data_IF_584534199925
#
_entry.id   IF_584534199925
#
_cell.length_a   1.000
_cell.length_b   1.000
_cell.length_c   1.000
_cell.angle_alpha   90.00
_cell.angle_beta   90.00
_cell.angle_gamma   90.00
#
_symmetry.space_group_name_H-M   'P 1'
#
loop_
_entity.id
_entity.type
_entity.pdbx_description
1 polymer ?
#
# COMPACT_ATOMS: atom_id res chain seq x y z
N UNK A 1 43.53 1.38 97.60
CA UNK A 1 42.18 1.69 97.57
C UNK A 1 42.40 1.64 95.93
N UNK A 2 41.97 0.54 95.44
CA UNK A 2 42.17 1.09 93.70
C UNK A 2 41.25 1.38 92.97
N UNK A 3 41.66 2.14 91.73
CA UNK A 3 40.84 1.94 90.40
C UNK A 3 41.56 2.08 89.38
N UNK A 4 41.60 1.34 88.26
CA UNK A 4 41.97 1.40 87.11
C UNK A 4 40.87 1.87 86.24
N UNK A 5 41.66 2.47 85.36
CA UNK A 5 41.14 2.84 84.06
C UNK A 5 42.40 2.98 82.45
N UNK A 6 42.55 1.87 82.16
CA UNK A 6 41.96 1.85 80.72
C UNK A 6 42.33 2.59 79.63
N UNK A 7 43.37 2.15 78.15
CA UNK A 7 43.57 2.20 77.48
C UNK A 7 42.44 2.10 76.25
N UNK A 8 42.47 3.53 75.53
CA UNK A 8 41.26 3.64 74.59
C UNK A 8 42.44 4.32 73.19
N UNK A 9 42.62 3.31 72.51
CA UNK A 9 42.69 3.23 71.24
C UNK A 9 42.09 3.90 70.00
N UNK A 10 43.54 5.16 70.04
CA UNK A 10 42.54 6.28 68.69
C UNK A 10 43.16 6.04 67.23
N UNK A 11 42.09 4.89 67.12
CA UNK A 11 42.46 4.56 65.35
C UNK A 11 42.53 5.59 64.34
N UNK A 12 43.15 6.20 63.92
CA UNK A 12 43.77 7.04 62.93
C UNK A 12 42.54 6.78 61.34
N UNK A 13 41.33 7.63 61.24
CA UNK A 13 40.98 7.62 60.22
C UNK A 13 41.20 8.88 59.16
N UNK A 14 41.79 8.37 58.16
CA UNK A 14 41.49 8.62 57.18
C UNK A 14 40.95 10.00 56.49
N UNK A 15 40.44 10.29 56.99
CA UNK A 15 39.25 12.20 55.83
C UNK A 15 39.78 11.41 54.47
N UNK A 16 38.84 10.43 53.92
CA UNK A 16 38.79 10.46 52.14
C UNK A 16 38.31 11.94 51.63
N UNK A 17 38.29 12.40 50.76
CA UNK A 17 38.12 13.64 49.95
C UNK A 17 36.36 13.36 50.30
N UNK A 18 35.53 14.14 50.57
CA UNK A 18 33.99 13.99 50.00
C UNK A 18 34.10 13.56 48.60
N UNK A 19 33.46 12.46 48.32
CA UNK A 19 32.28 12.04 47.08
C UNK A 19 31.60 13.10 47.16
N UNK A 20 31.58 14.32 45.92
CA UNK A 20 30.69 14.45 45.05
C UNK A 20 29.73 14.01 44.80
N UNK A 21 28.73 13.88 45.48
CA UNK A 21 27.77 13.00 45.05
C UNK A 21 26.95 13.29 43.98
N UNK A 22 27.75 12.64 42.23
CA UNK A 22 27.12 12.66 40.88
C UNK A 22 25.22 12.23 41.04
N UNK A 23 24.79 13.76 41.30
CA UNK A 23 23.54 13.35 40.87
C UNK A 23 23.27 12.54 39.77
N UNK A 24 22.36 11.66 39.13
CA UNK A 24 22.75 11.28 38.30
C UNK A 24 22.48 11.86 37.08
N UNK A 25 22.73 12.05 36.28
CA UNK A 25 22.74 13.40 35.42
C UNK A 25 22.21 12.53 33.87
N UNK A 26 21.12 11.26 34.43
CA UNK A 26 20.12 10.57 33.23
C UNK A 26 18.96 10.22 33.67
N UNK A 27 18.13 11.07 34.35
CA UNK A 27 16.98 10.60 34.20
C UNK A 27 15.89 12.22 33.36
N UNK A 28 16.27 13.40 34.01
CA UNK A 28 16.46 14.47 33.27
C UNK A 28 17.16 14.32 32.39
N UNK A 29 17.29 15.22 30.88
CA UNK A 29 18.02 14.12 29.43
C UNK A 29 17.14 13.17 29.09
N UNK A 30 16.96 12.30 29.73
CA UNK A 30 16.01 11.24 29.12
C UNK A 30 14.57 11.65 29.14
N UNK A 31 14.36 12.40 30.57
CA UNK A 31 12.51 12.89 30.30
C UNK A 31 12.26 13.83 29.04
N UNK A 32 13.58 14.81 29.16
CA UNK A 32 13.30 15.84 28.36
C UNK A 32 14.19 15.33 26.78
N UNK A 33 14.00 14.27 26.94
CA UNK A 33 14.44 13.39 24.96
C UNK A 33 13.13 13.13 24.94
N UNK A 34 12.78 12.21 25.48
CA UNK A 34 11.19 11.33 25.49
C UNK A 34 10.11 12.79 25.55
N UNK A 35 10.35 13.76 26.12
CA UNK A 35 9.35 14.84 25.78
C UNK A 35 9.66 15.86 24.34
N UNK A 36 10.83 15.71 24.09
CA UNK A 36 11.56 16.24 22.64
C UNK A 36 10.86 15.15 21.80
N UNK A 37 11.59 13.96 21.80
CA UNK A 37 11.18 12.65 20.56
C UNK A 37 9.58 12.54 20.91
N UNK A 38 8.37 12.99 21.50
CA UNK A 38 7.14 13.08 20.68
C UNK A 38 6.87 11.90 21.13
N UNK A 39 7.41 10.80 22.01
CA UNK A 39 6.63 9.26 22.18
C UNK A 39 5.83 9.67 22.79
N UNK A 40 4.19 10.18 22.13
CA UNK A 40 3.36 10.81 23.21
C UNK A 40 2.42 11.93 21.56
N UNK A 41 3.04 11.68 20.87
CA UNK A 41 2.01 12.40 19.68
C UNK A 41 1.10 11.03 19.04
N UNK A 42 0.00 10.88 19.53
CA UNK A 42 -1.06 9.48 18.67
C UNK A 42 -0.96 10.64 17.61
N UNK A 43 -0.67 9.02 16.41
CA UNK A 43 -0.58 9.01 15.62
C UNK A 43 -2.14 9.86 14.79
N UNK A 44 -2.04 11.24 14.26
CA UNK A 44 -2.88 12.11 13.87
C UNK A 44 -3.81 10.89 13.02
N UNK A 45 -5.14 11.20 13.11
CA UNK A 45 -5.50 10.26 12.58
C UNK A 45 -5.86 10.04 10.58
N UNK A 46 -5.14 9.49 9.75
CA UNK A 46 -5.33 9.53 8.57
C UNK A 46 -6.54 10.25 7.79
N UNK A 47 -6.34 11.36 7.00
CA UNK A 47 -6.85 12.37 6.59
C UNK A 47 -7.53 11.82 5.73
N UNK A 48 -9.12 11.82 5.59
CA UNK A 48 -10.05 11.39 4.42
C UNK A 48 -10.04 11.51 3.40
N UNK A 49 -9.25 12.28 2.84
CA UNK A 49 -8.91 12.21 1.41
C UNK A 49 -7.37 11.47 0.92
N UNK A 50 -7.00 11.07 2.05
CA UNK A 50 -6.08 9.87 1.78
C UNK A 50 -6.66 8.63 1.81
N UNK A 51 -7.72 8.52 2.39
CA UNK A 51 -8.22 7.56 2.51
C UNK A 51 -9.08 6.65 1.04
N UNK A 52 -9.75 7.75 0.58
CA UNK A 52 -10.00 8.05 -0.40
C UNK A 52 -9.32 7.58 -1.40
N UNK A 53 -7.69 8.36 -1.67
CA UNK A 53 -6.89 8.40 -3.37
C UNK A 53 -6.16 6.88 -2.67
N UNK A 54 -6.19 6.28 -1.55
CA UNK A 54 -5.99 4.81 -1.36
C UNK A 54 -7.29 3.84 -2.03
N UNK A 55 -8.48 4.15 -2.01
CA UNK A 55 -9.24 3.27 -2.48
C UNK A 55 -9.65 3.37 -3.81
N UNK A 56 -8.92 4.60 -4.32
CA UNK A 56 -9.03 4.70 -5.99
C UNK A 56 -7.58 3.97 -6.40
N UNK A 57 -6.58 4.10 -5.61
CA UNK A 57 -5.75 3.71 -6.15
C UNK A 57 -5.48 2.29 -6.19
N UNK A 58 -6.37 1.81 -5.22
CA UNK A 58 -6.58 0.23 -5.56
C UNK A 58 -7.51 -0.51 -6.20
N UNK A 59 -8.30 0.65 -6.88
CA UNK A 59 -9.18 -0.25 -7.89
C UNK A 59 -8.50 0.46 -9.43
N UNK A 60 -7.70 1.34 -9.45
CA UNK A 60 -7.28 1.46 -10.29
C UNK A 60 -5.75 1.04 -11.01
N UNK A 61 -5.18 0.35 -10.00
CA UNK A 61 -3.82 -0.27 -10.39
C UNK A 61 -4.25 -1.67 -11.08
N UNK A 62 -5.38 -2.50 -10.44
CA UNK A 62 -5.47 -3.88 -11.22
C UNK A 62 -6.86 -3.60 -12.44
N UNK A 63 -6.84 -2.75 -12.68
CA UNK A 63 -7.68 -2.27 -13.31
C UNK A 63 -7.34 -2.13 -14.59
N UNK A 64 -6.70 -0.80 -14.76
CA UNK A 64 -6.00 -0.21 -16.04
C UNK A 64 -5.18 -0.95 -16.66
N UNK A 65 -4.32 -1.94 -16.55
CA UNK A 65 -3.57 -2.72 -17.20
C UNK A 65 -5.37 -4.10 -17.65
N UNK A 66 -6.10 -4.17 -17.07
CA UNK A 66 -7.26 -5.54 -17.28
C UNK A 66 -7.59 -4.55 -18.60
N UNK A 67 -8.26 -3.10 -18.62
CA UNK A 67 -9.17 -2.27 -19.62
C UNK A 67 -7.94 -2.32 -20.89
N UNK A 68 -6.78 -2.56 -20.71
CA UNK A 68 -5.94 -2.38 -22.16
C UNK A 68 -5.83 -3.62 -22.53
N UNK A 69 -5.37 -4.52 -21.40
CA UNK A 69 -5.62 -6.10 -22.24
C UNK A 69 -7.02 -6.53 -23.15
N UNK A 70 -7.98 -5.99 -22.19
CA UNK A 70 -9.28 -6.55 -22.74
C UNK A 70 -9.40 -5.60 -24.24
N UNK A 71 -9.35 -4.43 -24.19
CA UNK A 71 -9.24 -3.62 -25.30
C UNK A 71 -8.51 -4.30 -26.53
N UNK A 72 -6.77 -4.22 -26.27
CA UNK A 72 -6.42 -4.77 -27.42
C UNK A 72 -5.98 -6.10 -27.50
N UNK A 73 -7.06 -6.84 -27.02
CA UNK A 73 -6.98 -8.58 -26.90
C UNK A 73 -8.50 -8.98 -27.54
N UNK A 74 -9.44 -7.84 -27.24
CA UNK A 74 -11.16 -8.52 -27.79
C UNK A 74 -11.66 -7.64 -28.38
N UNK A 75 -11.77 -6.55 -28.17
CA UNK A 75 -12.20 -5.50 -29.11
C UNK A 75 -11.76 -4.95 -30.08
N UNK A 76 -10.47 -4.44 -30.08
CA UNK A 76 -9.84 -3.72 -31.05
C UNK A 76 -9.88 -4.44 -32.42
N UNK A 77 -9.99 -3.87 -34.00
CA UNK A 77 -9.94 -4.91 -35.28
C UNK A 77 -9.12 -4.28 -35.71
N UNK A 78 -7.98 -3.78 -35.30
CA UNK A 78 -7.33 -2.91 -36.28
C UNK A 78 -7.72 -1.84 -37.04
N UNK A 79 -7.38 -0.68 -36.83
CA UNK A 79 -7.32 0.65 -37.40
C UNK A 79 -6.52 2.08 -37.32
N UNK A 80 -6.75 3.00 -37.03
CA UNK A 80 -6.18 3.93 -36.42
C UNK A 80 -7.15 4.50 -35.29
N UNK A 81 -5.55 4.36 -34.33
CA UNK A 81 -6.35 4.70 -32.98
C UNK A 81 -6.94 6.00 -32.79
N UNK A 82 -8.10 6.14 -32.14
CA UNK A 82 -8.80 7.40 -31.81
C UNK A 82 -8.01 8.03 -30.66
N UNK A 83 -7.80 9.50 -29.93
CA UNK A 83 -7.57 9.97 -29.02
C UNK A 83 -7.93 9.72 -27.71
N UNK A 84 -9.48 9.31 -28.02
CA UNK A 84 -10.29 8.79 -26.65
C UNK A 84 -8.85 7.33 -26.29
N UNK A 85 -9.78 6.54 -27.16
CA UNK A 85 -8.72 4.90 -27.18
C UNK A 85 -7.56 5.16 -26.82
N UNK A 86 -6.86 5.74 -27.21
CA UNK A 86 -4.80 5.99 -26.22
C UNK A 86 -4.92 6.60 -25.18
N UNK A 87 -6.18 7.58 -25.14
CA UNK A 87 -6.34 7.96 -23.58
C UNK A 87 -6.67 6.90 -22.09
N UNK A 88 -7.73 6.23 -22.82
CA UNK A 88 -8.50 5.32 -22.17
C UNK A 88 -7.91 4.17 -21.56
N UNK A 89 -6.95 3.82 -22.48
CA UNK A 89 -6.58 2.65 -22.64
C UNK A 89 -4.75 2.80 -22.37
N UNK A 90 -4.43 3.04 -23.22
CA UNK A 90 -2.99 3.35 -23.13
C UNK A 90 -2.02 4.39 -22.06
N UNK A 91 -2.46 5.74 -22.29
CA UNK A 91 -2.30 6.52 -21.52
C UNK A 91 -2.59 6.25 -20.14
N UNK A 92 -3.64 5.63 -19.76
CA UNK A 92 -4.75 5.21 -18.54
C UNK A 92 -3.76 3.73 -17.77
N UNK A 93 -3.38 3.22 -18.29
CA UNK A 93 -2.16 1.90 -17.87
C UNK A 93 -0.85 3.00 -17.67
N UNK A 94 -0.44 3.64 -18.65
CA UNK A 94 1.21 4.06 -18.35
C UNK A 94 1.41 5.00 -17.01
N UNK A 95 0.09 5.66 -16.77
CA UNK A 95 0.25 6.41 -15.90
C UNK A 95 -0.17 5.69 -14.09
N UNK A 96 -1.14 4.52 -14.13
CA UNK A 96 -0.57 4.03 -13.11
C UNK A 96 0.97 2.55 -13.09
N UNK A 97 1.51 2.85 -14.57
CA UNK A 97 2.53 2.07 -14.16
C UNK A 97 4.03 2.88 -14.28
N UNK A 98 3.59 4.32 -13.87
CA UNK A 98 4.65 5.22 -13.51
C UNK A 98 4.36 5.69 -11.98
N UNK A 99 2.75 5.08 -11.25
CA UNK A 99 2.77 5.32 -10.18
C UNK A 99 3.18 4.62 -9.29
N UNK A 100 3.28 3.28 -9.40
CA UNK A 100 3.99 2.11 -8.96
C UNK A 100 5.11 2.24 -9.52
N UNK A 101 5.82 2.61 -10.13
CA UNK A 101 7.49 2.78 -10.03
C UNK A 101 7.72 3.66 -9.52
N UNK A 102 7.21 4.99 -9.15
CA UNK A 102 7.56 6.00 -8.31
C UNK A 102 7.65 5.31 -7.17
N UNK A 103 5.99 5.58 -6.70
CA UNK A 103 5.95 5.40 -5.17
C UNK A 103 6.28 3.62 -4.42
N UNK A 104 6.54 4.19 -3.40
CA UNK A 104 7.15 2.80 -2.72
C UNK A 104 5.57 2.00 -1.85
N UNK A 105 4.61 1.62 -2.87
CA UNK A 105 3.56 1.84 -2.38
C UNK A 105 3.77 -0.55 -1.97
N UNK A 106 3.55 -0.72 -0.92
CA UNK A 106 3.72 -2.21 -0.77
C UNK A 106 2.40 -2.90 -1.58
N UNK A 107 2.61 -3.91 -2.62
CA UNK A 107 1.74 -4.72 -3.11
C UNK A 107 1.41 -5.59 -1.93
N UNK A 108 0.60 -6.04 -0.95
CA UNK A 108 -0.44 -6.61 0.02
C UNK A 108 -1.07 -7.16 -0.99
N UNK A 109 -1.55 -8.63 -1.00
CA UNK A 109 -2.71 -9.91 -1.79
C UNK A 109 -3.53 -9.36 -1.21
N UNK A 110 -3.86 -8.88 -0.25
CA UNK A 110 -5.35 -8.71 0.69
C UNK A 110 -6.40 -7.66 0.33
N UNK A 111 -6.28 -7.03 -1.08
CA UNK A 111 -6.77 -5.70 -1.51
C UNK A 111 -7.30 -6.53 -2.76
N UNK A 112 -8.08 -7.81 -2.80
CA UNK A 112 -9.07 -8.13 -3.92
C UNK A 112 -10.19 -7.50 -3.76
N UNK A 113 -10.34 -7.36 -2.47
CA UNK A 113 -11.92 -6.77 -1.72
C UNK A 113 -12.79 -5.80 -3.57
N UNK A 114 -11.64 -4.99 -2.92
CA UNK A 114 -11.87 -3.08 -3.62
C UNK A 114 -11.86 -3.34 -5.34
N UNK A 115 -11.41 -4.56 -6.11
CA UNK A 115 -11.56 -4.24 -7.41
C UNK A 115 -12.78 -5.59 -7.73
N UNK A 116 -12.71 -6.12 -7.27
CA UNK A 116 -13.85 -6.83 -7.52
C UNK A 116 -15.49 -6.62 -6.89
N UNK A 117 -15.48 -6.05 -6.03
CA UNK A 117 -16.60 -4.74 -5.36
C UNK A 117 -17.04 -3.43 -6.50
N UNK A 118 -15.79 -3.18 -6.94
CA UNK A 118 -15.73 -2.25 -8.45
C UNK A 118 -16.51 -2.95 -9.87
N UNK A 119 -15.61 -4.36 -9.76
CA UNK A 119 -16.22 -5.36 -11.03
C UNK A 119 -18.21 -5.55 -10.93
N UNK A 120 -18.40 -5.70 -9.70
CA UNK A 120 -19.61 -5.90 -9.43
C UNK A 120 -20.20 -5.06 -9.93
N UNK A 121 -20.14 -3.63 -9.19
CA UNK A 121 -20.64 -2.58 -9.48
C UNK A 121 -21.34 -2.53 -10.83
N UNK A 122 -20.02 -2.32 -11.63
CA UNK A 122 -19.72 -2.14 -13.04
C UNK A 122 -20.49 -3.10 -14.04
N UNK A 123 -20.56 -4.14 -13.42
CA UNK A 123 -21.29 -5.43 -14.16
C UNK A 123 -23.08 -5.07 -13.37
N UNK A 124 -23.72 -4.79 -12.58
CA UNK A 124 -24.16 -4.59 -12.28
C UNK A 124 -25.44 -3.24 -12.89
N UNK A 125 -24.02 -2.10 -13.30
CA UNK A 125 -24.55 -1.28 -13.98
C UNK A 125 -24.74 -1.07 -16.00
N UNK A 126 -23.94 -2.25 -15.92
CA UNK A 126 -24.02 -3.13 -17.71
C UNK A 126 -24.77 -3.47 -17.63
N UNK A 127 -25.09 -4.89 -16.83
CA UNK A 127 -26.85 -5.60 -17.43
C UNK A 127 -27.93 -4.39 -17.22
N UNK A 128 -28.10 -3.24 -16.23
CA UNK A 128 -29.01 -2.42 -16.34
C UNK A 128 -29.30 -1.59 -17.64
N UNK A 129 -27.99 -1.34 -18.40
CA UNK A 129 -27.98 -0.61 -19.37
C UNK A 129 -28.62 -1.30 -20.46
N UNK A 130 -28.24 -2.36 -20.66
CA UNK A 130 -28.61 -3.65 -21.69
C UNK A 130 -30.29 -3.76 -21.49
N UNK A 131 -30.79 -3.44 -20.34
CA UNK A 131 -32.34 -3.96 -20.07
C UNK A 131 -33.14 -2.66 -20.51
N UNK A 132 -32.26 -1.32 -20.85
CA UNK A 132 -33.00 -0.26 -21.17
C UNK A 132 -33.38 -0.43 -23.09
N UNK A 133 -32.35 -1.20 -23.67
CA UNK A 133 -32.65 -2.13 -25.22
C UNK A 133 -31.50 -2.73 -25.25
N UNK A 134 -32.12 -3.88 -25.83
CA UNK A 134 -31.04 -5.36 -26.22
C UNK A 134 -30.29 -4.98 -27.45
N UNK A 135 -30.65 -4.15 -27.99
CA UNK A 135 -30.08 -3.87 -29.20
C UNK A 135 -29.14 -3.08 -29.87
N UNK A 136 -29.52 -2.09 -29.16
CA UNK A 136 -28.42 -0.80 -29.53
C UNK A 136 -27.77 -0.79 -28.00
N UNK A 137 -27.82 -1.10 -26.81
CA UNK A 137 -27.22 -0.76 -25.74
C UNK A 137 -26.60 -1.95 -25.02
N UNK A 138 -25.68 -2.53 -25.91
CA UNK A 138 -24.77 -3.68 -26.32
C UNK A 138 -23.02 -2.90 -26.11
N UNK A 139 -22.86 -3.16 -25.02
CA UNK A 139 -21.45 -2.16 -24.42
C UNK A 139 -20.16 -2.99 -25.68
N UNK A 140 -19.99 -3.98 -25.07
CA UNK A 140 -19.09 -4.80 -25.69
C UNK A 140 -19.39 -6.03 -26.44
N UNK A 141 -20.19 -5.73 -27.58
CA UNK A 141 -20.37 -6.85 -28.28
C UNK A 141 -19.64 -7.87 -28.31
N UNK A 142 -19.46 -9.42 -28.28
CA UNK A 142 -18.60 -10.55 -28.11
C UNK A 142 -18.10 -10.73 -26.95
N UNK A 143 -18.30 -9.79 -25.88
CA UNK A 143 -17.06 -9.92 -24.76
C UNK A 143 -18.06 -9.62 -23.96
N UNK A 144 -19.05 -8.69 -23.68
CA UNK A 144 -20.10 -8.50 -22.28
C UNK A 144 -21.45 -7.87 -22.82
N UNK A 145 -21.97 -9.40 -24.08
CA UNK A 145 -23.19 -9.56 -24.95
C UNK A 145 -24.14 -10.11 -24.01
N UNK A 146 -25.15 -9.10 -23.22
CA UNK A 146 -25.78 -9.83 -22.39
C UNK A 146 -26.98 -10.08 -23.02
N UNK A 147 -27.17 -10.32 -24.90
CA UNK A 147 -28.01 -11.54 -25.12
C UNK A 147 -27.38 -12.88 -25.61
N UNK A 148 -26.23 -12.85 -25.74
CA UNK A 148 -25.96 -14.08 -24.55
C UNK A 148 -25.07 -14.51 -23.49
N UNK A 149 -26.29 -14.61 -22.46
CA UNK A 149 -25.22 -13.95 -20.75
C UNK A 149 -24.29 -15.66 -20.65
N UNK A 150 -24.50 -16.67 -21.13
CA UNK A 150 -23.61 -17.44 -21.16
C UNK A 150 -22.04 -16.68 -21.68
N UNK A 151 -21.83 -16.38 -22.28
CA UNK A 151 -20.92 -15.41 -23.37
C UNK A 151 -20.17 -14.37 -22.04
N UNK A 152 -21.37 -14.05 -21.84
CA UNK A 152 -20.92 -12.49 -20.93
C UNK A 152 -20.14 -12.90 -19.39
N UNK A 153 -21.39 -14.17 -18.74
CA UNK A 153 -20.78 -14.87 -17.56
C UNK A 153 -19.55 -15.09 -17.38
N UNK A 154 -19.10 -15.86 -18.48
CA UNK A 154 -17.55 -16.50 -18.77
C UNK A 154 -16.37 -15.54 -18.90
N UNK A 155 -16.79 -14.32 -19.69
CA UNK A 155 -15.80 -13.64 -19.82
C UNK A 155 -15.44 -12.91 -18.58
N UNK A 156 -16.72 -12.05 -17.70
CA UNK A 156 -17.09 -11.53 -16.34
C UNK A 156 -15.94 -12.73 -15.12
N UNK A 157 -16.39 -13.75 -15.35
CA UNK A 157 -15.75 -14.52 -14.59
C UNK A 157 -14.38 -14.72 -14.94
N UNK A 158 -13.75 -15.20 -16.34
CA UNK A 158 -12.60 -15.08 -16.64
C UNK A 158 -11.43 -13.61 -16.37
N UNK A 159 -12.19 -12.82 -16.34
CA UNK A 159 -11.38 -10.79 -16.09
C UNK A 159 -11.27 -11.11 -14.54
N UNK A 160 -12.41 -11.31 -13.93
CA UNK A 160 -12.64 -11.49 -12.26
C UNK A 160 -11.59 -12.18 -11.89
N UNK A 161 -11.24 -13.08 -12.17
CA UNK A 161 -10.67 -13.99 -11.48
C UNK A 161 -9.78 -14.90 -12.05
N UNK A 162 -8.99 -15.18 -13.56
CA UNK A 162 -7.99 -15.60 -13.76
C UNK A 162 -7.13 -13.92 -14.28
N UNK A 163 -7.37 -13.08 -15.07
CA UNK A 163 -6.73 -11.76 -15.41
C UNK A 163 -6.52 -10.81 -14.38
N UNK A 164 -7.77 -11.01 -13.30
CA UNK A 164 -6.92 -10.18 -11.87
C UNK A 164 -5.91 -10.61 -11.14
N UNK A 165 -5.68 -11.65 -11.04
CA UNK A 165 -5.14 -12.82 -10.57
C UNK A 165 -3.81 -12.52 -11.54
N UNK A 166 -3.36 -12.35 -12.75
CA UNK A 166 -2.32 -12.35 -12.84
C UNK A 166 -1.62 -10.92 -13.38
N UNK A 167 -2.54 -9.74 -13.12
CA UNK A 167 -2.01 -8.47 -12.93
C UNK A 167 -1.53 -8.37 -11.15
N UNK A 168 -2.42 -9.18 -10.29
CA UNK A 168 -1.89 -8.77 -9.10
C UNK A 168 -0.55 -9.58 -8.94
N UNK A 169 0.04 -10.58 -9.71
CA UNK A 169 0.92 -11.42 -9.57
C UNK A 169 1.77 -10.65 -10.36
N UNK A 170 1.75 -9.90 -11.81
CA UNK A 170 2.26 -8.96 -12.11
C UNK A 170 3.14 -7.92 -11.52
N UNK A 171 2.10 -7.04 -10.57
CA UNK A 171 2.53 -6.18 -9.58
C UNK A 171 3.12 -6.64 -8.62
N UNK A 172 2.99 -7.47 -8.07
CA UNK A 172 3.96 -8.66 -6.82
C UNK A 172 5.29 -8.56 -7.33
N UNK A 173 5.74 -8.76 -8.22
CA UNK A 173 6.72 -9.03 -9.31
C UNK A 173 7.76 -8.43 -9.80
N UNK A 174 7.11 -6.82 -10.12
CA UNK A 174 7.58 -5.66 -9.98
C UNK A 174 7.86 -5.37 -8.80
N UNK A 175 6.91 -5.18 -7.64
CA UNK A 175 7.29 -4.87 -6.54
C UNK A 175 8.67 -5.87 -5.76
N UNK A 176 8.79 -6.94 -5.90
CA UNK A 176 9.70 -7.58 -5.93
C UNK A 176 11.21 -7.11 -6.45
N UNK A 177 10.84 -6.82 -7.96
CA UNK A 177 12.02 -6.21 -8.63
C UNK A 177 12.79 -5.09 -7.92
N UNK A 178 11.56 -4.04 -7.37
CA UNK A 178 11.99 -2.84 -7.02
C UNK A 178 13.08 -3.27 -5.73
N UNK A 179 12.43 -4.12 -4.84
CA UNK A 179 13.23 -4.37 -3.87
C UNK A 179 14.66 -5.10 -3.84
N UNK A 180 14.74 -5.84 -4.82
CA UNK A 180 15.97 -6.46 -5.25
C UNK A 180 17.21 -5.76 -6.22
N UNK A 181 16.22 -4.77 -6.84
CA UNK A 181 17.42 -3.40 -7.20
C UNK A 181 17.83 -2.45 -6.20
N UNK A 182 17.35 -2.38 -5.32
CA UNK A 182 17.11 -1.77 -3.98
C UNK A 182 18.57 -2.11 -3.34
N UNK A 183 18.41 -3.58 -2.88
CA UNK A 183 19.32 -4.25 -1.97
C UNK A 183 20.62 -4.70 -2.80
N UNK A 184 20.64 -4.07 -3.36
CA UNK A 184 21.89 -4.71 -4.50
C UNK A 184 23.05 -3.06 -4.77
N UNK A 185 22.04 -2.26 -5.21
CA UNK A 185 22.08 -0.95 -5.79
C UNK A 185 23.05 -0.34 -3.93
N UNK A 186 22.53 -0.64 -3.18
CA UNK A 186 22.44 0.08 -1.58
C UNK A 186 22.86 -0.78 -0.68
N UNK A 187 22.68 -2.09 -0.43
CA UNK A 187 23.05 -3.46 0.08
C UNK A 187 24.62 -3.65 -0.44
N UNK A 188 25.07 -2.98 -0.83
CA UNK A 188 27.23 -3.27 -0.89
C UNK A 188 27.70 -2.05 0.34
N UNK A 189 27.46 -1.64 0.89
CA UNK A 189 28.17 -0.88 1.78
C UNK A 189 28.47 -1.66 3.11
#
# INVERSE_FOLDING_TARGET
MESTIELTNSKNTLKLPEEEEEKPLCNSQYQDAEANFGIGKKAQPLAWYFKISWILSDIVTPSAPIVSIVYFGAIYRGGPLGVSSVNVHILNFVFVLIDQLVCARPVKLLHIVTPVAFSAIYTVFNLVYWLFDRVEHVLYRGVIDWNDPGLSLRSIAFMSFILLSLVIIFWFLLYRLKLWLFSKLYGRI
#
